data_IF_573408707598
#
_entry.id   IF_573408707598
#
_cell.length_a   1.000
_cell.length_b   1.000
_cell.length_c   1.000
_cell.angle_alpha   90.00
_cell.angle_beta   90.00
_cell.angle_gamma   90.00
#
_symmetry.space_group_name_H-M   'P 1'
#
loop_
_entity.id
_entity.type
_entity.pdbx_description
1 polymer ?
#
# COMPACT_ATOMS: atom_id res chain seq x y z
N UNK A 1 12.92 14.03 -12.57
CA UNK A 1 13.80 15.33 -11.66
C UNK A 1 13.85 15.16 -10.19
N UNK A 2 14.67 15.40 -9.76
CA UNK A 2 14.79 15.75 -8.18
C UNK A 2 13.55 16.14 -7.80
N UNK A 3 12.66 15.83 -6.89
CA UNK A 3 11.72 15.29 -6.13
C UNK A 3 11.86 16.42 -5.01
N UNK A 4 11.67 18.16 -5.49
CA UNK A 4 12.22 18.89 -4.61
C UNK A 4 11.20 19.02 -2.94
N UNK A 5 10.23 18.46 -2.65
CA UNK A 5 9.91 18.22 -1.53
C UNK A 5 9.67 16.88 -1.29
N UNK A 6 9.02 16.52 0.13
CA UNK A 6 8.46 15.30 0.80
C UNK A 6 7.71 14.65 -0.25
N UNK A 7 7.55 13.56 -0.26
CA UNK A 7 6.41 12.72 -0.77
C UNK A 7 5.07 13.31 -0.67
N UNK A 8 5.21 13.42 1.05
CA UNK A 8 3.85 13.59 1.41
C UNK A 8 2.95 14.76 0.70
N UNK A 9 4.07 16.05 0.68
CA UNK A 9 3.49 16.97 0.14
C UNK A 9 2.91 16.76 -1.38
N UNK A 10 3.61 16.26 -2.15
CA UNK A 10 3.01 16.20 -3.73
C UNK A 10 2.23 14.83 -3.89
N UNK A 11 2.31 14.15 -2.88
CA UNK A 11 1.25 12.59 -2.98
C UNK A 11 0.80 12.94 -1.25
N UNK A 12 -0.22 13.72 -1.07
CA UNK A 12 -0.61 13.62 0.04
C UNK A 12 -2.30 11.96 0.47
N UNK A 13 -1.91 11.56 1.68
CA UNK A 13 -2.79 10.64 1.65
C UNK A 13 -4.28 11.18 2.46
N UNK A 14 -5.45 10.78 1.46
CA UNK A 14 -6.15 11.75 1.63
C UNK A 14 -6.85 11.09 2.64
N UNK A 15 -7.17 10.13 2.92
CA UNK A 15 -7.73 9.11 4.19
C UNK A 15 -7.00 9.28 5.52
N UNK A 16 -5.82 9.66 5.58
CA UNK A 16 -5.10 9.76 6.93
C UNK A 16 -5.75 10.72 7.13
N UNK A 17 -6.72 11.03 8.05
CA UNK A 17 -6.96 11.95 9.34
C UNK A 17 -6.15 12.65 10.27
N UNK A 18 -4.40 12.99 10.02
CA UNK A 18 -3.25 13.52 9.78
C UNK A 18 -2.47 13.61 9.21
N UNK A 19 -2.32 14.95 8.73
CA UNK A 19 -2.95 16.45 9.53
C UNK A 19 -4.67 16.08 9.56
N UNK A 20 -5.22 16.99 10.02
CA UNK A 20 -6.87 17.66 9.66
C UNK A 20 -7.24 17.35 8.39
N UNK A 21 -8.33 17.09 7.70
CA UNK A 21 -8.67 17.50 6.61
C UNK A 21 -8.95 18.37 5.81
N UNK A 22 -9.08 19.51 6.43
CA UNK A 22 -8.94 21.37 6.16
C UNK A 22 -7.48 21.75 5.70
N UNK A 23 -6.50 21.38 6.30
CA UNK A 23 -5.15 21.25 6.27
C UNK A 23 -4.48 20.27 5.50
N UNK A 24 -5.23 19.33 4.40
CA UNK A 24 -5.16 18.48 3.40
C UNK A 24 -5.46 19.12 2.37
N UNK A 25 -6.67 19.86 2.52
CA UNK A 25 -7.46 20.54 1.11
C UNK A 25 -6.56 21.38 0.95
N UNK A 26 -6.17 22.73 1.84
CA UNK A 26 -5.84 23.77 1.38
C UNK A 26 -4.01 23.56 0.39
N UNK A 27 -3.49 22.40 1.02
CA UNK A 27 -2.46 21.57 0.70
C UNK A 27 -2.69 21.23 -0.92
N UNK A 28 -3.55 20.74 -1.35
CA UNK A 28 -4.30 20.26 -2.45
C UNK A 28 -4.65 21.34 -3.56
N UNK A 29 -5.36 22.34 -3.13
CA UNK A 29 -5.86 23.66 -3.93
C UNK A 29 -4.32 24.36 -4.12
N UNK A 30 -3.25 24.22 -3.25
CA UNK A 30 -2.07 25.14 -3.69
C UNK A 30 -1.19 23.89 -4.64
N UNK A 31 -1.67 22.90 -4.89
CA UNK A 31 -0.52 21.96 -6.09
C UNK A 31 -0.94 22.57 -7.83
N UNK A 32 0.32 23.26 -8.49
CA UNK A 32 -0.04 23.43 -9.63
C UNK A 32 0.07 22.16 -10.76
N UNK A 33 0.60 21.24 -10.24
CA UNK A 33 0.89 20.14 -11.02
C UNK A 33 -0.37 18.65 -11.53
N UNK A 34 -0.53 18.43 -12.40
CA UNK A 34 -1.21 16.75 -11.99
C UNK A 34 -1.12 16.42 -11.02
N UNK A 35 -2.27 16.05 -9.74
CA UNK A 35 -2.38 15.52 -8.82
C UNK A 35 -1.80 14.38 -8.56
N UNK A 36 -1.48 13.32 -8.09
CA UNK A 36 -1.66 11.87 -7.78
C UNK A 36 -1.78 12.24 -6.49
N UNK A 37 -2.83 11.29 -5.69
CA UNK A 37 -2.82 11.07 -4.53
C UNK A 37 -2.73 9.93 -3.81
N UNK A 38 -2.76 9.65 -2.61
CA UNK A 38 -2.74 8.04 -1.92
C UNK A 38 -4.25 7.99 -1.56
N UNK A 39 -4.63 6.67 -1.54
CA UNK A 39 -6.03 6.58 -0.73
C UNK A 39 -5.59 4.61 -0.29
N UNK A 40 -6.10 4.66 1.02
CA UNK A 40 -6.36 3.06 1.32
C UNK A 40 -7.69 2.83 1.15
N UNK A 41 -8.82 3.46 1.12
CA UNK A 41 -10.13 3.42 0.77
C UNK A 41 -10.51 2.40 -0.08
N UNK A 42 -11.34 1.17 0.07
CA UNK A 42 -12.09 0.37 -0.59
C UNK A 42 -13.30 0.94 -1.25
N UNK A 43 -12.95 0.83 -2.72
CA UNK A 43 -13.81 1.15 -4.01
C UNK A 43 -15.33 1.70 -3.38
N UNK A 44 -16.00 0.74 -2.91
CA UNK A 44 -17.42 1.21 -2.08
C UNK A 44 -16.94 2.47 -1.34
N UNK A 45 -16.40 2.36 -0.21
CA UNK A 45 -16.16 3.95 0.09
C UNK A 45 -15.58 4.69 0.00
N UNK A 46 -14.76 4.64 -1.62
CA UNK A 46 -14.38 6.12 -2.18
C UNK A 46 -15.08 6.76 -2.79
N UNK A 47 -15.14 7.74 -3.09
CA UNK A 47 -15.76 9.06 -4.39
C UNK A 47 -15.05 8.29 -5.72
N UNK A 48 -15.71 7.71 -6.46
CA UNK A 48 -15.07 7.27 -7.74
C UNK A 48 -15.26 8.07 -8.86
N UNK A 49 -14.14 8.44 -9.07
CA UNK A 49 -14.44 9.18 -10.27
C UNK A 49 -14.17 9.02 -11.77
N UNK A 50 -14.98 8.97 -12.55
CA UNK A 50 -14.53 8.61 -13.74
C UNK A 50 -13.51 9.20 -14.68
N UNK A 51 -13.19 10.66 -14.04
CA UNK A 51 -12.60 11.48 -14.27
C UNK A 51 -10.84 11.13 -14.18
N UNK A 52 -11.18 10.64 -12.86
CA UNK A 52 -9.68 10.18 -12.15
C UNK A 52 -9.02 8.43 -13.18
N UNK A 53 -7.50 8.66 -12.62
CA UNK A 53 -7.10 7.55 -12.94
C UNK A 53 -6.75 6.89 -12.03
N UNK A 54 -6.68 5.72 -11.75
CA UNK A 54 -6.64 5.07 -10.73
C UNK A 54 -5.64 3.77 -10.72
N UNK A 55 -4.57 3.85 -10.01
CA UNK A 55 -3.41 2.46 -9.92
C UNK A 55 -3.67 2.02 -8.66
N UNK A 56 -4.27 0.45 -8.73
CA UNK A 56 -4.28 -0.32 -7.38
C UNK A 56 -3.67 -1.28 -7.46
N UNK A 57 -2.24 -1.21 -6.09
CA UNK A 57 -1.29 -2.32 -6.21
C UNK A 57 -1.97 -3.22 -5.30
N UNK A 58 -2.02 -4.59 -5.51
CA UNK A 58 -2.00 -5.72 -4.57
C UNK A 58 -0.74 -6.23 -4.18
N UNK A 59 -0.75 -6.97 -2.98
CA UNK A 59 0.14 -8.12 -3.38
C UNK A 59 -0.30 -9.50 -2.47
N UNK A 60 -0.02 -10.14 -2.37
CA UNK A 60 -0.31 -11.28 -1.35
C UNK A 60 -0.80 -11.20 0.27
N UNK A 61 -1.90 -11.21 0.62
CA UNK A 61 -2.39 -11.07 1.50
C UNK A 61 -1.47 -11.37 2.72
N UNK A 62 -0.64 -12.20 2.09
CA UNK A 62 0.11 -13.69 3.39
C UNK A 62 1.21 -12.30 3.82
N UNK A 63 1.61 -11.73 2.73
CA UNK A 63 3.30 -10.84 2.61
C UNK A 63 2.44 -9.57 3.38
N UNK A 64 1.14 -9.01 3.22
CA UNK A 64 0.53 -7.67 3.58
C UNK A 64 0.46 -7.85 5.18
N UNK A 65 0.39 -8.67 5.91
CA UNK A 65 -0.05 -9.52 6.75
C UNK A 65 1.01 -8.93 7.89
N UNK A 66 2.73 -9.98 7.95
CA UNK A 66 3.74 -10.02 8.21
C UNK A 66 4.59 -8.30 7.79
N UNK A 67 4.45 -8.11 6.54
CA UNK A 67 4.60 -6.29 6.74
C UNK A 67 3.99 -5.65 7.38
N UNK A 68 2.64 -5.45 7.49
CA UNK A 68 1.96 -4.58 8.69
C UNK A 68 2.47 -5.06 10.06
N UNK A 69 2.35 -6.48 10.49
CA UNK A 69 3.04 -6.77 11.93
C UNK A 69 4.05 -5.79 11.89
N UNK A 70 5.44 -5.86 11.82
CA UNK A 70 6.55 -5.02 11.12
C UNK A 70 6.64 -3.94 11.42
N UNK A 71 5.81 -3.03 10.28
CA UNK A 71 4.92 -1.80 10.04
C UNK A 71 4.80 -1.37 11.58
N UNK A 72 4.16 -1.53 12.24
CA UNK A 72 3.23 -1.41 13.53
C UNK A 72 4.22 -2.00 14.55
N UNK A 73 4.59 -2.87 14.94
CA UNK A 73 5.88 -3.03 15.64
C UNK A 73 7.30 -2.06 15.84
N UNK A 74 7.19 -1.52 14.96
CA UNK A 74 8.76 -0.86 14.14
C UNK A 74 8.39 1.14 14.25
N UNK A 75 7.12 1.30 14.76
CA UNK A 75 6.49 2.68 14.88
C UNK A 75 6.55 3.36 15.93
N UNK A 76 6.93 4.73 15.62
CA UNK A 76 7.03 5.30 16.83
C UNK A 76 6.32 5.91 17.79
N UNK A 77 6.18 6.19 18.97
CA UNK A 77 4.89 6.80 19.65
C UNK A 77 4.12 7.22 18.91
N UNK A 78 5.09 7.96 18.47
CA UNK A 78 4.22 9.81 17.58
C UNK A 78 3.47 9.14 16.97
N UNK A 79 3.20 8.26 16.24
CA UNK A 79 2.38 7.46 14.74
C UNK A 79 1.07 7.19 15.88
N UNK A 80 1.28 6.42 16.95
CA UNK A 80 0.36 6.18 17.98
C UNK A 80 -0.73 7.43 18.35
N UNK A 81 0.08 8.25 19.15
CA UNK A 81 -0.58 9.60 19.58
C UNK A 81 -0.88 10.18 18.64
N UNK A 82 -0.69 10.21 17.06
CA UNK A 82 -1.27 11.38 16.20
C UNK A 82 -2.52 10.41 15.64
N UNK A 83 -2.64 8.88 15.53
CA UNK A 83 -3.61 8.31 14.99
C UNK A 83 -5.23 8.08 16.32
N UNK A 84 -4.78 7.67 17.61
CA UNK A 84 -5.67 8.23 18.34
C UNK A 84 -5.91 9.09 18.72
N UNK A 85 -5.18 10.35 18.99
CA UNK A 85 -5.92 11.63 19.12
C UNK A 85 -6.18 11.92 18.32
N UNK A 86 -6.15 11.53 17.05
CA UNK A 86 -7.15 12.26 16.16
C UNK A 86 -8.98 12.73 16.30
N UNK A 87 -9.01 13.88 16.46
CA UNK A 87 -10.50 14.25 16.62
C UNK A 87 -11.91 13.18 16.22
N UNK A 88 -13.11 13.18 16.76
CA UNK A 88 -13.75 12.49 16.20
C UNK A 88 -13.66 10.88 15.77
N UNK A 89 -12.62 10.53 16.01
CA UNK A 89 -12.34 8.39 16.21
C UNK A 89 -13.42 8.14 16.38
N UNK A 90 -13.26 6.73 15.80
CA UNK A 90 -14.43 5.47 15.77
C UNK A 90 -13.73 4.59 15.60
N UNK A 91 -14.13 3.73 17.13
CA UNK A 91 -13.19 2.23 17.00
C UNK A 91 -12.45 2.35 17.76
N UNK A 92 -11.82 1.02 18.49
CA UNK A 92 -10.90 1.10 19.91
C UNK A 92 -9.74 1.61 19.34
N UNK A 93 -8.96 2.46 19.73
CA UNK A 93 -7.21 2.88 19.93
C UNK A 93 -6.82 1.46 19.36
N UNK A 94 -5.61 2.22 17.99
CA UNK A 94 -4.75 1.44 17.35
C UNK A 94 -3.67 1.15 18.34
N UNK A 95 -3.24 -0.10 18.84
CA UNK A 95 -2.27 -0.62 19.69
C UNK A 95 -0.83 -1.16 18.74
N UNK A 96 0.23 -1.16 19.16
CA UNK A 96 1.54 -1.83 19.23
C UNK A 96 1.16 -3.26 19.32
N UNK A 97 1.35 -3.70 17.86
CA UNK A 97 1.44 -5.76 18.25
C UNK A 97 2.45 -6.31 19.15
N UNK A 98 1.47 -6.63 20.18
CA UNK A 98 1.99 -7.51 21.14
C UNK A 98 1.96 -9.04 21.52
N UNK A 99 1.56 -9.49 20.75
CA UNK A 99 1.84 -11.00 19.99
C UNK A 99 2.68 -11.53 19.08
N UNK A 100 3.25 -12.53 18.97
CA UNK A 100 4.00 -12.71 17.64
C UNK A 100 3.71 -12.71 16.30
N UNK A 101 4.23 -12.96 15.36
CA UNK A 101 3.79 -12.71 14.14
C UNK A 101 2.95 -13.45 13.14
N UNK A 102 2.96 -15.01 13.59
CA UNK A 102 1.96 -15.72 13.74
C UNK A 102 0.87 -15.44 13.94
N UNK A 103 0.22 -15.36 15.67
CA UNK A 103 -0.65 -14.97 16.17
C UNK A 103 -1.43 -13.61 15.66
N UNK A 104 -0.90 -13.03 15.33
CA UNK A 104 -0.66 -11.57 14.55
C UNK A 104 -1.84 -12.17 13.09
N UNK A 105 -0.82 -12.79 12.44
CA UNK A 105 -1.62 -12.85 11.47
C UNK A 105 -2.87 -13.95 11.50
N UNK A 106 -2.68 -14.95 12.14
CA UNK A 106 -3.98 -15.80 12.14
C UNK A 106 -5.37 -14.41 12.92
N UNK A 107 -5.05 -13.53 13.59
CA UNK A 107 -5.92 -12.38 14.19
C UNK A 107 -6.43 -12.33 13.27
N UNK A 108 -5.51 -11.34 11.92
CA UNK A 108 -5.58 -11.16 11.35
C UNK A 108 -6.75 -11.68 9.79
N UNK A 109 -6.07 -12.63 9.39
CA UNK A 109 -7.03 -13.69 8.85
C UNK A 109 -8.01 -13.84 9.12
N UNK A 110 -8.36 -14.38 10.38
CA UNK A 110 -9.86 -14.62 11.21
C UNK A 110 -10.61 -13.70 11.23
N UNK A 111 -10.35 -12.44 11.30
CA UNK A 111 -11.09 -11.33 11.05
C UNK A 111 -10.94 -10.36 10.26
N UNK A 112 -10.66 -10.72 8.93
CA UNK A 112 -11.09 -10.22 7.35
C UNK A 112 -10.12 -8.81 8.22
N UNK A 113 -9.03 -8.77 7.94
CA UNK A 113 -8.08 -7.37 7.77
C UNK A 113 -8.17 -6.43 9.42
N UNK A 114 -8.53 -7.24 10.35
CA UNK A 114 -8.57 -6.09 11.73
C UNK A 114 -6.91 -5.87 12.33
N UNK A 115 -7.16 -4.72 12.83
CA UNK A 115 -7.64 -4.04 13.07
C UNK A 115 -8.00 -2.83 12.26
N UNK A 116 -7.87 -3.13 11.04
CA UNK A 116 -7.81 -2.18 9.85
C UNK A 116 -8.95 -2.46 8.56
N UNK A 117 -8.57 -2.33 7.40
CA UNK A 117 -9.67 -2.69 6.05
C UNK A 117 -9.86 -3.74 6.07
N UNK A 118 -11.30 -4.25 5.89
CA UNK A 118 -11.74 -5.58 5.38
C UNK A 118 -10.92 -6.14 3.70
N UNK A 119 -10.34 -6.92 4.44
CA UNK A 119 -8.80 -6.90 3.09
C UNK A 119 -10.05 -7.95 1.85
N UNK A 120 -10.28 -8.80 2.43
CA UNK A 120 -10.92 -9.49 1.18
C UNK A 120 -11.85 -9.00 0.07
N UNK A 121 -12.71 -8.10 1.26
CA UNK A 121 -13.76 -7.17 0.43
C UNK A 121 -13.29 -6.16 -0.12
N UNK A 122 -11.59 -5.56 0.35
CA UNK A 122 -11.19 -4.68 -0.65
C UNK A 122 -10.76 -4.85 -1.74
N UNK A 123 -9.97 -5.90 -1.85
CA UNK A 123 -9.73 -6.79 -3.08
C UNK A 123 -9.97 -6.53 -4.40
N UNK A 124 -11.51 -7.84 -3.50
CA UNK A 124 -12.72 -7.94 -4.64
C UNK A 124 -13.42 -6.90 -5.19
N UNK A 125 -13.46 -5.63 -4.29
CA UNK A 125 -13.82 -4.49 -4.82
C UNK A 125 -13.28 -4.22 -6.47
N UNK A 126 -12.19 -3.88 -5.99
CA UNK A 126 -10.90 -3.28 -6.64
C UNK A 126 -11.18 -4.14 -7.97
N UNK A 127 -10.99 -5.45 -7.68
CA UNK A 127 -10.83 -6.32 -9.13
C UNK A 127 -12.26 -6.78 -9.77
N UNK A 128 -13.06 -5.77 -9.14
CA UNK A 128 -14.47 -6.27 -9.90
C UNK A 128 -14.56 -4.98 -10.81
N UNK A 129 -14.14 -4.31 -10.52
CA UNK A 129 -14.23 -2.94 -11.39
C UNK A 129 -12.78 -2.60 -12.58
N UNK A 130 -12.19 -3.63 -12.41
CA UNK A 130 -10.94 -3.71 -12.93
C UNK A 130 -10.85 -3.63 -14.54
N UNK A 131 -12.03 -3.73 -15.45
CA UNK A 131 -12.17 -3.62 -16.77
C UNK A 131 -12.45 -2.15 -17.06
N UNK A 132 -12.71 -1.16 -15.87
CA UNK A 132 -13.15 0.01 -16.43
C UNK A 132 -11.35 1.02 -16.79
N UNK A 133 -11.74 1.93 -17.98
CA UNK A 133 -10.22 2.14 -18.62
C UNK A 133 -9.63 3.09 -18.09
N UNK A 134 -10.15 3.54 -16.73
CA UNK A 134 -9.81 4.56 -15.46
C UNK A 134 -9.37 3.17 -15.10
N UNK A 135 -8.69 2.31 -14.46
CA UNK A 135 -8.46 1.37 -13.71
C UNK A 135 -7.33 0.64 -14.16
N UNK A 136 -6.12 0.78 -13.61
CA UNK A 136 -5.28 -0.12 -13.71
C UNK A 136 -4.85 -1.45 -12.32
N UNK A 137 -4.52 -2.31 -12.57
CA UNK A 137 -4.21 -2.98 -11.61
C UNK A 137 -2.58 -3.52 -11.76
N UNK A 138 -1.72 -3.56 -10.45
CA UNK A 138 -0.53 -3.74 -10.64
C UNK A 138 -0.34 -4.50 -9.15
N UNK A 139 0.39 -5.39 -9.69
CA UNK A 139 0.92 -6.73 -8.67
C UNK A 139 2.54 -6.21 -7.98
N UNK A 140 2.61 -6.27 -6.99
CA UNK A 140 3.68 -6.03 -5.93
C UNK A 140 5.30 -7.12 -6.46
N UNK A 141 4.62 -8.60 -6.72
CA UNK A 141 5.94 -8.99 -7.48
C UNK A 141 6.05 -8.98 -8.79
N UNK A 142 5.39 -8.45 -9.58
CA UNK A 142 5.53 -8.25 -11.34
C UNK A 142 6.71 -6.72 -11.32
N UNK A 143 6.37 -5.82 -9.94
CA UNK A 143 6.89 -4.42 -9.43
C UNK A 143 8.14 -4.97 -9.68
N UNK A 144 8.32 -6.15 -8.56
CA UNK A 144 10.02 -6.67 -8.11
C UNK A 144 10.88 -7.48 -9.62
N UNK A 145 10.05 -8.57 -10.25
CA UNK A 145 10.59 -8.82 -11.07
C UNK A 145 11.25 -8.35 -12.21
N UNK A 146 10.06 -7.66 -12.82
CA UNK A 146 10.45 -6.48 -13.75
C UNK A 146 9.86 -5.28 -13.78
N UNK A 147 10.77 -4.11 -13.24
CA UNK A 147 10.55 -2.91 -12.53
C UNK A 147 10.40 -2.04 -14.03
N UNK A 148 11.02 -2.03 -14.93
CA UNK A 148 10.95 -1.52 -15.94
C UNK A 148 9.58 -1.72 -17.06
N UNK A 149 9.38 -3.03 -17.06
CA UNK A 149 8.13 -3.24 -17.58
C UNK A 149 7.08 -2.16 -16.77
N UNK A 150 6.70 -2.59 -15.70
CA UNK A 150 6.06 -2.33 -14.94
C UNK A 150 5.61 -0.82 -14.89
N UNK A 151 6.96 0.08 -15.14
CA UNK A 151 6.87 1.36 -15.36
C UNK A 151 6.57 1.76 -16.54
N UNK A 152 6.71 1.08 -17.62
CA UNK A 152 6.68 1.56 -18.99
C UNK A 152 4.77 1.61 -19.00
N UNK A 153 3.97 0.46 -18.61
CA UNK A 153 2.74 0.15 -18.30
C UNK A 153 1.79 1.18 -17.54
N UNK A 154 2.64 1.24 -16.46
CA UNK A 154 2.02 2.71 -15.71
C UNK A 154 2.37 3.67 -16.35
N UNK A 155 3.47 4.05 -17.42
CA UNK A 155 3.30 5.37 -18.05
C UNK A 155 2.88 5.43 -19.31
N UNK A 156 2.79 4.55 -19.72
CA UNK A 156 1.32 4.43 -21.30
C UNK A 156 -0.02 4.32 -20.48
N UNK A 157 -0.11 3.87 -19.23
CA UNK A 157 -1.81 4.21 -18.58
C UNK A 157 -1.84 5.48 -18.14
N UNK A 158 -0.95 6.25 -17.83
CA UNK A 158 -1.29 7.39 -17.16
C UNK A 158 -1.26 8.32 -18.81
N UNK A 159 -0.67 8.44 -20.01
CA UNK A 159 -0.28 9.20 -20.83
C UNK A 159 0.96 10.23 -20.82
N UNK A 160 1.68 9.11 -20.27
CA UNK A 160 3.23 10.00 -19.99
C UNK A 160 4.26 9.14 -21.01
N UNK A 161 4.91 10.27 -21.75
CA UNK A 161 5.57 9.74 -22.87
C UNK A 161 7.24 9.10 -21.78
N UNK A 162 7.58 7.92 -21.91
CA UNK A 162 8.40 7.43 -21.07
C UNK A 162 9.61 6.46 -21.98
N UNK A 163 11.10 7.36 -22.47
CA UNK A 163 11.75 6.57 -23.23
C UNK A 163 12.77 5.94 -22.00
N UNK A 164 13.61 4.85 -22.79
CA UNK A 164 14.28 4.08 -22.00
C UNK A 164 15.30 4.76 -20.92
N UNK A 165 15.82 5.97 -20.71
CA UNK A 165 16.89 6.47 -20.16
C UNK A 165 15.90 6.81 -19.35
N UNK A 166 15.16 7.57 -19.20
CA UNK A 166 14.05 7.69 -18.33
C UNK A 166 13.38 7.01 -17.53
N UNK A 167 12.49 5.82 -17.45
CA UNK A 167 12.68 3.81 -17.26
C UNK A 167 13.62 3.73 -16.30
N UNK A 168 14.46 3.31 -17.27
CA UNK A 168 15.86 3.54 -16.34
C UNK A 168 16.48 4.09 -15.20
N UNK A 169 16.47 5.15 -15.31
CA UNK A 169 16.54 6.82 -13.78
C UNK A 169 14.86 6.60 -12.66
N UNK A 170 14.36 5.81 -13.57
CA UNK A 170 12.90 5.76 -12.46
C UNK A 170 13.02 4.33 -11.65
N UNK A 171 13.59 3.35 -12.30
CA UNK A 171 14.04 2.07 -11.73
C UNK A 171 15.36 1.95 -10.64
N UNK A 172 16.01 3.10 -10.89
CA UNK A 172 17.40 2.85 -10.06
C UNK A 172 16.69 3.97 -8.79
N UNK A 173 16.02 5.18 -9.01
CA UNK A 173 15.40 6.15 -8.10
C UNK A 173 14.10 5.34 -7.19
N UNK A 174 13.51 4.07 -7.41
CA UNK A 174 12.55 3.89 -6.96
C UNK A 174 13.08 2.53 -6.38
N UNK A 175 14.66 1.96 -6.29
CA UNK A 175 14.75 0.88 -6.04
C UNK A 175 14.92 0.98 -4.46
N UNK A 176 14.56 -0.15 -3.89
CA UNK A 176 14.39 -0.08 -1.97
C UNK A 176 15.71 0.27 -1.60
N UNK A 177 16.70 0.08 -2.03
CA UNK A 177 18.10 0.67 -1.53
C UNK A 177 18.04 2.26 -1.32
N UNK A 178 17.51 3.08 -2.73
CA UNK A 178 17.66 4.05 -3.33
C UNK A 178 16.53 4.79 -2.08
N UNK A 179 15.48 4.51 -2.02
CA UNK A 179 14.45 4.90 -1.37
C UNK A 179 14.38 5.26 0.26
N UNK A 180 15.08 3.70 0.87
CA UNK A 180 15.69 3.20 2.44
C UNK A 180 16.65 4.50 2.57
N UNK A 181 18.05 4.95 1.33
CA UNK A 181 18.90 5.92 1.66
C UNK A 181 18.19 7.12 1.87
N UNK A 182 17.15 7.55 1.42
CA UNK A 182 16.62 8.41 1.25
C UNK A 182 14.92 8.89 2.28
N UNK A 183 15.07 8.13 3.39
CA UNK A 183 13.83 7.66 4.24
C UNK A 183 13.19 8.59 4.47
N UNK A 184 13.75 9.81 5.09
CA UNK A 184 13.10 11.06 5.62
C UNK A 184 12.30 12.03 3.94
N UNK A 185 12.74 11.70 3.13
CA UNK A 185 11.65 12.04 2.15
C UNK A 185 10.60 11.10 1.82
N UNK A 186 10.49 10.09 1.90
CA UNK A 186 9.54 8.70 1.10
C UNK A 186 8.84 8.35 2.10
N UNK A 187 9.27 7.99 3.90
CA UNK A 187 8.71 7.70 4.55
C UNK A 187 7.16 8.53 5.29
N UNK A 188 6.13 7.65 4.80
CA UNK A 188 5.37 8.66 5.30
C UNK A 188 5.03 9.13 6.44
N UNK A 189 4.56 10.68 6.98
CA UNK A 189 4.77 11.38 8.49
C UNK A 189 6.12 11.63 8.51
N UNK A 190 7.14 11.58 7.72
CA UNK A 190 8.69 11.83 7.88
C UNK A 190 9.44 11.30 9.17
N UNK A 191 10.04 11.82 9.49
CA UNK A 191 11.06 10.57 10.96
C UNK A 191 10.63 10.47 11.85
N UNK A 192 9.70 11.24 11.78
CA UNK A 192 9.00 11.06 13.61
C UNK A 192 8.12 10.12 13.68
N UNK A 193 7.72 9.29 12.56
CA UNK A 193 6.61 8.26 12.74
C UNK A 193 7.25 6.39 12.86
N UNK A 194 8.28 6.15 12.41
CA UNK A 194 9.42 5.40 11.96
C UNK A 194 10.60 5.41 12.46
N UNK A 195 11.15 4.63 13.61
CA UNK A 195 12.39 4.27 14.17
C UNK A 195 13.58 4.93 13.00
N UNK A 196 14.78 5.15 13.22
CA UNK A 196 16.10 5.48 12.59
C UNK A 196 15.35 6.54 11.01
N UNK A 197 14.88 7.22 11.82
CA UNK A 197 14.71 8.82 10.96
C UNK A 197 13.59 7.99 9.60
N UNK A 198 12.91 7.46 9.59
CA UNK A 198 11.53 6.24 8.35
C UNK A 198 12.72 5.33 7.84
N UNK A 199 13.73 5.07 8.43
CA UNK A 199 14.84 3.99 7.49
C UNK A 199 13.91 2.16 8.24
N UNK A 200 13.06 2.22 8.66
CA UNK A 200 12.31 1.00 9.53
C UNK A 200 11.16 0.95 8.48
N UNK A 201 10.46 1.81 8.01
CA UNK A 201 9.46 1.88 7.18
C UNK A 201 9.78 0.96 5.75
N UNK A 202 11.07 0.99 5.57
CA UNK A 202 11.81 0.52 4.52
C UNK A 202 12.56 -1.27 5.04
N UNK A 203 11.99 -1.75 5.31
CA UNK A 203 12.24 -3.25 6.29
C UNK A 203 13.00 -4.24 5.24
N UNK A 204 12.66 -5.23 4.49
CA UNK A 204 12.86 -5.87 3.50
C UNK A 204 12.56 -6.34 1.68
N UNK A 205 11.15 -5.55 1.37
CA UNK A 205 11.19 -5.47 0.47
C UNK A 205 10.96 -6.40 -0.67
N UNK A 206 10.90 -7.50 -0.28
CA UNK A 206 10.94 -9.01 -0.36
C UNK A 206 9.98 -9.10 -0.89
N UNK A 207 9.45 -10.62 -1.39
CA UNK A 207 8.03 -11.28 -1.46
C UNK A 207 8.46 -12.66 -0.92
N UNK A 208 7.59 -13.48 -0.04
CA UNK A 208 7.44 -14.94 0.22
C UNK A 208 7.90 -14.66 2.29
N UNK A 209 8.20 -13.76 2.39
CA UNK A 209 8.36 -13.57 3.98
C UNK A 209 7.53 -14.71 5.01
N UNK A 210 6.37 -14.69 5.07
CA UNK A 210 5.35 -15.35 5.39
C UNK A 210 5.46 -16.94 5.22
N UNK A 211 6.23 -17.96 4.40
CA UNK A 211 6.97 -18.84 4.32
C UNK A 211 7.83 -19.23 5.72
N UNK A 212 8.51 -17.94 6.46
CA UNK A 212 9.25 -18.42 7.17
C UNK A 212 8.86 -17.78 8.56
N UNK A 213 7.31 -17.41 8.51
CA UNK A 213 6.70 -16.69 9.73
C UNK A 213 5.47 -17.54 10.11
N UNK A 214 4.76 -18.47 9.02
CA UNK A 214 3.53 -19.53 8.91
C UNK A 214 4.18 -20.81 8.68
N UNK A 215 3.34 -21.22 9.39
CA UNK A 215 2.90 -23.28 9.61
C UNK A 215 2.12 -23.09 8.11
N UNK A 216 2.30 -24.45 7.39
CA UNK A 216 1.65 -24.64 6.50
C UNK A 216 0.02 -24.62 6.85
N UNK A 217 -0.15 -25.05 7.79
CA UNK A 217 -1.66 -24.95 8.17
C UNK A 217 -2.19 -23.39 8.15
N UNK A 218 -1.45 -23.04 8.76
CA UNK A 218 -1.90 -21.25 8.39
C UNK A 218 -2.28 -20.16 7.22
N UNK A 219 -1.01 -21.24 6.10
CA UNK A 219 -1.21 -21.12 4.90
C UNK A 219 -2.31 -21.44 4.28
N UNK A 220 -3.06 -22.79 4.58
CA UNK A 220 -3.84 -23.39 3.80
C UNK A 220 -5.01 -22.44 4.87
N UNK A 221 -5.25 -22.23 5.80
CA UNK A 221 -6.56 -21.70 6.07
C UNK A 221 -6.53 -20.47 5.45
N UNK A 222 -5.79 -19.53 5.29
CA UNK A 222 -5.38 -18.63 4.23
C UNK A 222 -5.95 -18.68 2.53
N UNK A 223 -5.23 -20.22 2.17
CA UNK A 223 -6.16 -19.94 0.43
C UNK A 223 -7.63 -20.98 0.56
N UNK A 224 -7.78 -20.76 1.80
CA UNK A 224 -9.52 -21.75 2.17
C UNK A 224 -10.54 -20.41 2.33
N UNK A 225 -9.77 -19.67 2.46
CA UNK A 225 -10.48 -17.89 3.04
C UNK A 225 -10.62 -16.66 2.03
N UNK A 226 -9.63 -16.97 1.04
CA UNK A 226 -9.18 -16.50 0.16
C UNK A 226 -10.19 -17.20 -1.00
N UNK A 227 -10.42 -18.33 -1.00
CA UNK A 227 -11.26 -19.30 -2.03
C UNK A 227 -12.80 -18.51 -1.89
N UNK A 228 -13.46 -18.67 -0.47
CA UNK A 228 -14.63 -18.25 0.18
C UNK A 228 -14.62 -16.70 -0.45
N UNK A 229 -14.00 -16.00 -0.05
CA UNK A 229 -14.22 -14.52 -0.60
C UNK A 229 -14.16 -13.80 -1.65
N UNK A 230 -12.67 -14.57 -2.97
CA UNK A 230 -12.45 -13.97 -4.04
C UNK A 230 -13.14 -14.59 -4.95
N UNK A 231 -13.28 -14.02 -5.99
CA UNK A 231 -13.21 -15.14 -7.70
C UNK A 231 -11.76 -15.68 -7.85
N UNK A 232 -12.34 -16.59 -8.55
CA UNK A 232 -11.38 -17.35 -8.50
C UNK A 232 -10.16 -16.71 -9.84
N UNK A 233 -10.20 -15.76 -10.50
CA UNK A 233 -9.41 -15.08 -11.53
C UNK A 233 -8.41 -13.87 -10.00
N UNK A 234 -9.07 -13.63 -9.12
CA UNK A 234 -8.77 -12.81 -8.30
C UNK A 234 -7.77 -13.24 -7.12
N UNK A 235 -8.32 -14.76 -6.68
CA UNK A 235 -7.15 -15.26 -5.73
C UNK A 235 -6.42 -15.31 -6.71
N UNK A 236 -6.22 -16.20 -7.82
CA UNK A 236 -5.18 -16.26 -8.55
C UNK A 236 -4.14 -14.89 -9.05
N UNK A 237 -4.91 -14.06 -8.94
CA UNK A 237 -4.26 -13.15 -9.30
C UNK A 237 -2.82 -12.35 -8.55
N UNK A 238 -4.03 -12.26 -7.16
CA UNK A 238 -3.73 -12.24 -5.80
C UNK A 238 -2.41 -12.76 -5.47
N UNK A 239 -1.96 -14.00 -5.48
CA UNK A 239 -1.51 -14.44 -5.20
C UNK A 239 0.17 -14.66 -6.28
N UNK A 240 -0.52 -15.00 -7.44
CA UNK A 240 0.40 -15.03 -8.27
C UNK A 240 1.44 -13.97 -9.29
N UNK A 241 0.26 -12.93 -9.45
CA UNK A 241 0.39 -11.63 -9.85
C UNK A 241 -0.13 -11.24 -11.63
N UNK A 242 -0.07 -13.04 -11.89
CA UNK A 242 -0.73 -13.13 -13.29
C UNK A 242 -2.21 -13.07 -13.43
N UNK A 243 -2.35 -12.11 -14.60
CA UNK A 243 -3.59 -12.50 -14.87
C UNK A 243 -4.32 -13.44 -15.81
N UNK A 244 -5.14 -14.09 -15.85
CA UNK A 244 -5.69 -15.39 -16.61
C UNK A 244 -5.95 -14.66 -18.06
N UNK A 245 -5.95 -15.24 -18.78
CA UNK A 245 -6.34 -14.84 -20.19
C UNK A 245 -7.52 -15.66 -20.56
#
# INVERSE_FOLDING_TARGET
GNVPTAVGTLSPWVDLRVPPLTVVEAELENQSHRRFLKTHLPVDALVFSPHAKYIYVARDGRDISISMYHHFSNAADALYDAVNQTEGRVGPPIQRPTSDVRDWFLHWLRNDGDPFIPFFEHVQGWWDIRHNPNVLLVHFCNLKENPGREIERMAAFLNIEADADLISSIVEKTSLASMRSRAVEFAPGGSEFFAEKGATFFRNGGSGQWTTALKPEDSEEYLQKAALKLSPDCEHWLRTGELQL
#
